data_IF_759953212729
#
_entry.id   IF_759953212729
#
_cell.length_a   1.000
_cell.length_b   1.000
_cell.length_c   1.000
_cell.angle_alpha   90.00
_cell.angle_beta   90.00
_cell.angle_gamma   90.00
#
_symmetry.space_group_name_H-M   'P 1'
#
loop_
_entity.id
_entity.type
_entity.pdbx_description
1 polymer ?
#
# COMPACT_ATOMS: atom_id res chain seq x y z
N UNK A 1 -30.70 30.59 39.26
CA UNK A 1 -29.73 28.85 38.96
C UNK A 1 -29.11 29.14 37.76
N UNK A 2 -27.87 29.65 37.95
CA UNK A 2 -27.40 29.03 36.36
C UNK A 2 -26.80 27.73 36.36
N UNK A 3 -27.15 26.96 35.26
CA UNK A 3 -27.51 25.53 34.79
C UNK A 3 -25.60 25.54 33.90
N UNK A 4 -25.29 24.51 35.07
CA UNK A 4 -24.14 24.03 34.27
C UNK A 4 -23.97 23.01 33.24
N UNK A 5 -23.56 23.41 31.68
CA UNK A 5 -23.28 21.76 30.90
C UNK A 5 -22.40 21.98 30.24
N UNK A 6 -22.31 20.47 30.48
CA UNK A 6 -20.82 19.58 29.76
C UNK A 6 -20.85 20.10 28.25
N UNK A 7 -19.54 20.46 27.98
CA UNK A 7 -19.43 20.18 26.27
C UNK A 7 -19.06 18.98 25.50
N UNK A 8 -19.89 18.67 24.27
CA UNK A 8 -19.86 17.44 24.25
C UNK A 8 -18.34 17.26 23.05
N UNK A 9 -17.38 18.24 23.32
CA UNK A 9 -15.77 17.88 22.82
C UNK A 9 -15.10 17.84 23.56
N UNK A 10 -14.95 18.05 24.68
CA UNK A 10 -13.63 18.11 25.51
C UNK A 10 -14.50 17.97 27.05
N UNK A 11 -15.41 17.14 26.86
CA UNK A 11 -16.20 17.01 28.48
C UNK A 11 -15.85 18.02 29.60
N UNK A 12 -15.68 19.34 29.56
CA UNK A 12 -15.66 20.46 30.56
C UNK A 12 -17.09 21.13 30.84
N UNK A 13 -17.14 21.28 32.00
CA UNK A 13 -18.35 21.98 32.58
C UNK A 13 -18.07 23.74 32.10
N UNK A 14 -19.29 24.12 31.87
CA UNK A 14 -18.91 25.64 31.63
C UNK A 14 -20.73 26.31 31.90
N UNK A 15 -20.72 26.93 31.87
CA UNK A 15 -21.89 28.17 32.45
C UNK A 15 -21.84 28.96 30.94
N UNK A 16 -23.50 28.46 30.45
CA UNK A 16 -23.68 29.08 29.05
C UNK A 16 -23.84 30.96 29.02
N UNK A 17 -23.39 31.22 27.90
CA UNK A 17 -24.07 32.61 28.09
C UNK A 17 -24.72 33.00 27.38
N UNK A 18 -25.20 32.19 26.49
CA UNK A 18 -26.07 32.28 25.64
C UNK A 18 -27.22 30.94 25.85
N UNK A 19 -28.48 30.96 25.86
CA UNK A 19 -29.81 29.86 25.85
C UNK A 19 -29.34 28.83 25.18
N UNK A 20 -28.58 29.11 23.72
CA UNK A 20 -28.36 28.23 22.70
C UNK A 20 -26.71 27.73 22.88
N UNK A 21 -26.19 27.93 23.47
CA UNK A 21 -24.33 27.72 23.57
C UNK A 21 -24.33 26.44 24.06
N UNK A 22 -23.80 25.50 23.04
CA UNK A 22 -23.53 24.02 23.13
C UNK A 22 -22.51 23.54 23.64
N UNK A 23 -21.01 24.66 22.91
CA UNK A 23 -19.45 25.04 23.63
C UNK A 23 -19.04 25.46 24.27
N UNK A 24 -18.40 24.98 24.93
CA UNK A 24 -17.07 26.09 26.21
C UNK A 24 -16.67 27.06 25.34
N UNK A 25 -16.31 27.03 23.65
CA UNK A 25 -15.44 27.66 23.44
C UNK A 25 -15.53 27.60 21.73
N UNK A 26 -15.34 28.44 20.90
CA UNK A 26 -15.21 28.44 19.34
C UNK A 26 -14.36 27.22 18.98
N UNK A 27 -13.25 26.90 19.32
CA UNK A 27 -12.63 26.01 18.90
C UNK A 27 -13.07 24.66 18.71
N UNK A 28 -13.90 24.76 20.24
CA UNK A 28 -14.64 23.61 20.40
C UNK A 28 -15.85 22.92 19.28
N UNK A 29 -16.26 24.37 18.99
CA UNK A 29 -17.29 24.11 18.22
C UNK A 29 -16.71 23.73 17.04
N UNK A 30 -15.65 24.66 16.13
CA UNK A 30 -14.72 24.06 14.82
C UNK A 30 -14.56 22.47 15.03
N UNK A 31 -13.74 22.32 15.92
CA UNK A 31 -13.02 21.17 16.48
C UNK A 31 -14.66 19.65 15.88
N UNK A 32 -15.44 20.41 16.65
CA UNK A 32 -16.60 19.06 16.21
C UNK A 32 -17.06 19.06 14.74
N UNK A 33 -17.17 20.46 14.12
CA UNK A 33 -17.47 20.75 12.70
C UNK A 33 -16.66 20.16 11.49
N UNK A 34 -15.28 20.16 12.08
CA UNK A 34 -13.95 19.96 10.93
C UNK A 34 -14.04 18.90 10.00
N UNK A 35 -14.67 18.12 10.56
CA UNK A 35 -14.56 16.30 9.81
C UNK A 35 -15.77 15.92 9.48
N UNK A 36 -16.98 16.47 10.25
CA UNK A 36 -18.07 16.06 9.93
C UNK A 36 -19.06 16.25 8.45
N UNK A 37 -18.67 17.59 7.95
CA UNK A 37 -19.05 16.81 6.29
C UNK A 37 -17.95 15.74 5.45
N UNK A 38 -16.88 15.16 6.35
CA UNK A 38 -15.88 14.78 5.40
C UNK A 38 -16.02 13.17 5.33
N UNK A 39 -17.45 12.32 5.50
CA UNK A 39 -17.92 11.09 5.96
C UNK A 39 -16.67 9.93 6.56
N UNK A 40 -17.24 8.79 6.67
CA UNK A 40 -16.40 8.05 7.13
C UNK A 40 -15.13 7.56 5.90
N UNK A 41 -14.10 8.32 6.09
CA UNK A 41 -12.48 8.47 5.25
C UNK A 41 -11.98 6.69 5.30
N UNK A 42 -11.96 6.21 6.76
CA UNK A 42 -11.43 4.97 7.03
C UNK A 42 -12.49 4.02 6.08
N UNK A 43 -14.22 3.74 6.25
CA UNK A 43 -14.48 2.63 5.49
C UNK A 43 -14.32 2.85 3.45
N UNK A 44 -14.21 4.29 3.21
CA UNK A 44 -13.65 4.27 1.87
C UNK A 44 -12.46 3.55 1.50
N UNK A 45 -11.60 4.16 2.36
CA UNK A 45 -9.63 3.85 2.27
C UNK A 45 -9.74 2.39 2.13
N UNK A 46 -10.62 1.11 2.93
CA UNK A 46 -10.78 -0.26 3.70
C UNK A 46 -11.31 -0.24 2.13
N UNK A 47 -12.25 0.08 1.36
CA UNK A 47 -12.23 -0.34 0.20
C UNK A 47 -11.79 -0.15 -1.10
N UNK A 48 -10.98 0.93 -1.06
CA UNK A 48 -10.10 1.04 -2.04
C UNK A 48 -8.87 0.20 -1.90
N UNK A 49 -8.03 0.04 -0.87
CA UNK A 49 -7.50 -0.56 -0.30
C UNK A 49 -7.60 -2.25 -0.49
N UNK A 50 -8.76 -2.89 -0.14
CA UNK A 50 -9.35 -4.22 -0.75
C UNK A 50 -9.52 -4.46 -2.19
N UNK A 51 -9.84 -3.13 -2.86
CA UNK A 51 -10.12 -3.63 -4.75
C UNK A 51 -8.26 -3.31 -5.35
N UNK A 52 -7.19 -2.41 -4.52
CA UNK A 52 -5.94 -2.59 -4.82
C UNK A 52 -5.57 -3.65 -4.80
N UNK A 53 -5.36 -4.36 -3.22
CA UNK A 53 -4.72 -5.73 -2.94
C UNK A 53 -5.77 -6.97 -3.57
N UNK A 54 -6.81 -6.99 -3.88
CA UNK A 54 -7.75 -7.96 -4.94
C UNK A 54 -7.13 -7.85 -6.57
N UNK A 55 -7.42 -6.98 -6.76
CA UNK A 55 -6.46 -6.33 -8.26
C UNK A 55 -5.37 -7.27 -8.35
N UNK A 56 -4.37 -6.73 -7.93
CA UNK A 56 -3.01 -7.31 -7.54
C UNK A 56 -2.61 -8.98 -7.63
N UNK A 57 -3.78 -9.38 -6.74
CA UNK A 57 -4.03 -10.84 -6.43
C UNK A 57 -4.30 -11.58 -7.25
N UNK A 58 -5.03 -10.89 -8.58
CA UNK A 58 -5.58 -11.51 -9.83
C UNK A 58 -4.64 -11.74 -10.85
N UNK A 59 -3.95 -10.27 -10.72
CA UNK A 59 -2.67 -10.51 -11.66
C UNK A 59 -1.84 -11.54 -11.57
N UNK A 60 -1.67 -11.77 -9.82
CA UNK A 60 -0.90 -12.92 -9.55
C UNK A 60 -1.00 -13.95 -10.20
N UNK A 61 -2.59 -14.35 -10.13
CA UNK A 61 -2.81 -15.09 -10.20
C UNK A 61 -2.71 -15.77 -11.70
N UNK A 62 -3.27 -14.78 -12.31
CA UNK A 62 -3.60 -14.82 -13.94
C UNK A 62 -1.94 -15.28 -15.17
N UNK A 63 -0.37 -14.85 -13.50
CA UNK A 63 1.07 -14.91 -14.18
C UNK A 63 1.25 -16.44 -13.91
N UNK A 64 0.66 -17.23 -12.88
CA UNK A 64 1.07 -18.44 -12.53
C UNK A 64 0.37 -19.93 -12.64
N UNK A 65 -1.30 -19.12 -13.14
CA UNK A 65 -2.15 -20.32 -13.82
C UNK A 65 -1.66 -20.44 -15.22
N UNK A 66 -0.60 -19.11 -15.78
CA UNK A 66 -0.10 -19.45 -16.74
C UNK A 66 0.91 -20.55 -16.92
N UNK A 67 0.71 -21.77 -18.08
CA UNK A 67 2.45 -22.27 -18.24
C UNK A 67 3.58 -21.27 -18.34
N UNK A 68 4.70 -22.39 -16.98
CA UNK A 68 5.90 -21.77 -16.69
C UNK A 68 6.70 -20.92 -17.98
N UNK A 69 6.87 -21.80 -19.48
CA UNK A 69 7.23 -21.35 -20.86
C UNK A 69 6.98 -19.40 -20.85
N UNK A 70 5.19 -19.91 -20.96
CA UNK A 70 4.61 -18.59 -21.43
C UNK A 70 4.42 -17.22 -20.23
N UNK A 71 5.12 -17.53 -19.26
CA UNK A 71 4.86 -16.42 -17.91
C UNK A 71 5.38 -15.32 -18.25
N UNK A 72 6.99 -15.32 -19.14
CA UNK A 72 7.60 -14.36 -19.32
C UNK A 72 6.14 -13.27 -20.18
N UNK A 73 6.20 -14.10 -21.47
CA UNK A 73 4.96 -13.47 -22.35
C UNK A 73 3.72 -12.63 -21.69
N UNK A 74 3.06 -13.26 -20.59
CA UNK A 74 2.35 -12.45 -19.75
C UNK A 74 2.64 -11.59 -18.88
N UNK A 75 4.02 -11.46 -18.47
CA UNK A 75 4.65 -10.63 -17.77
C UNK A 75 4.82 -8.97 -18.85
N UNK A 76 5.35 -9.45 -19.62
CA UNK A 76 5.46 -8.48 -20.88
C UNK A 76 3.70 -7.69 -21.38
N UNK A 77 2.86 -8.54 -21.75
CA UNK A 77 1.58 -8.22 -21.54
C UNK A 77 1.33 -7.05 -21.00
N UNK A 78 1.60 -7.55 -19.58
CA UNK A 78 1.01 -6.70 -18.24
C UNK A 78 1.59 -5.75 -18.20
N UNK A 79 2.91 -5.42 -18.58
CA UNK A 79 3.89 -4.11 -18.72
C UNK A 79 4.09 -3.25 -19.61
N UNK A 80 3.31 -3.76 -21.11
CA UNK A 80 2.47 -3.40 -22.16
C UNK A 80 1.17 -2.23 -21.82
N UNK A 81 0.40 -2.56 -20.31
CA UNK A 81 -1.19 -1.83 -20.49
C UNK A 81 -0.22 -0.82 -19.08
N UNK A 82 1.53 -0.76 -18.82
CA UNK A 82 1.46 0.46 -18.07
C UNK A 82 0.90 1.89 -18.43
N UNK A 83 0.89 1.82 -19.71
CA UNK A 83 0.80 3.66 -19.86
C UNK A 83 -0.52 3.90 -19.64
N UNK A 84 -2.00 2.72 -20.28
CA UNK A 84 -2.96 3.32 -20.09
C UNK A 84 -3.51 3.13 -18.44
N UNK A 85 -3.24 2.31 -17.64
CA UNK A 85 -3.29 1.81 -16.32
C UNK A 85 -2.82 2.45 -15.11
N UNK A 86 -3.42 3.46 -14.71
CA UNK A 86 -3.12 3.84 -13.47
C UNK A 86 -3.18 3.43 -12.12
N UNK A 87 -4.21 2.29 -12.46
CA UNK A 87 -4.09 1.62 -11.18
C UNK A 87 -2.95 0.36 -11.05
N UNK A 88 -2.87 -0.10 -12.39
CA UNK A 88 -1.41 -1.16 -12.48
C UNK A 88 -0.19 -0.58 -11.86
N UNK A 89 -0.23 0.65 -12.23
CA UNK A 89 1.15 1.27 -11.77
C UNK A 89 1.32 1.66 -10.50
N UNK A 90 0.28 1.76 -9.38
CA UNK A 90 -0.08 1.90 -7.97
C UNK A 90 0.98 0.66 -7.70
N UNK A 91 -0.59 -0.47 -8.29
CA UNK A 91 0.08 -2.07 -7.68
C UNK A 91 1.60 -2.62 -7.91
N UNK A 92 2.10 -2.22 -9.18
CA UNK A 92 3.93 -2.38 -9.23
C UNK A 92 4.72 -1.38 -8.62
N UNK A 93 4.74 -0.73 -7.94
CA UNK A 93 5.01 0.45 -7.21
C UNK A 93 5.05 0.33 -5.69
N UNK A 94 3.71 -0.23 -5.23
CA UNK A 94 3.17 -0.47 -3.83
C UNK A 94 4.65 -0.97 -3.25
N UNK A 95 5.34 -0.26 -2.13
CA UNK A 95 6.10 -0.56 -1.34
C UNK A 95 5.85 -1.72 -0.20
N UNK A 96 4.32 -1.79 -0.06
CA UNK A 96 4.04 -2.92 1.01
C UNK A 96 4.46 -4.37 0.30
N UNK A 97 3.87 -4.35 -1.31
CA UNK A 97 4.17 -5.74 -2.29
C UNK A 97 5.58 -6.02 -2.07
N UNK A 98 6.31 -4.54 -2.72
CA UNK A 98 8.16 -5.21 -2.50
C UNK A 98 8.86 -5.34 -1.10
N UNK A 99 8.30 -4.99 -0.67
CA UNK A 99 9.00 -5.67 0.80
C UNK A 99 8.84 -6.90 1.92
N UNK A 100 7.00 -7.25 1.04
CA UNK A 100 6.63 -8.58 1.47
C UNK A 100 7.77 -9.65 1.65
N UNK A 101 7.95 -10.87 3.14
CA UNK A 101 8.76 -11.72 2.87
C UNK A 101 8.31 -12.63 1.64
N UNK A 102 9.12 -13.59 1.24
CA UNK A 102 9.15 -14.48 0.43
C UNK A 102 8.08 -15.37 0.83
N UNK A 103 6.82 -15.91 0.21
CA UNK A 103 5.98 -16.85 0.37
C UNK A 103 6.63 -18.78 1.14
N UNK A 104 5.61 -19.18 1.42
CA UNK A 104 6.48 -20.82 1.98
C UNK A 104 6.88 -21.33 -0.10
N UNK A 105 5.71 -20.91 -1.05
CA UNK A 105 5.70 -22.07 -1.82
C UNK A 105 7.00 -21.32 -3.02
N UNK A 106 7.56 -20.11 -2.64
CA UNK A 106 8.69 -19.29 -3.20
C UNK A 106 8.44 -18.32 -4.53
N UNK A 107 7.25 -18.42 -4.65
CA UNK A 107 6.27 -17.56 -5.97
C UNK A 107 6.40 -15.91 -5.02
N UNK A 108 6.43 -15.55 -6.11
CA UNK A 108 6.77 -13.96 -6.28
C UNK A 108 5.70 -13.25 -6.04
N UNK A 109 4.85 -12.01 -5.12
CA UNK A 109 4.02 -11.79 -6.07
C UNK A 109 4.18 -11.04 -7.13
N UNK A 110 3.20 -10.34 -7.67
CA UNK A 110 2.97 -9.45 -8.88
C UNK A 110 4.31 -8.46 -8.60
N UNK A 111 4.39 -7.49 -8.11
CA UNK A 111 5.15 -6.17 -7.87
C UNK A 111 6.60 -6.65 -7.76
N UNK A 112 6.97 -7.62 -6.91
CA UNK A 112 8.36 -8.40 -7.65
C UNK A 112 8.75 -9.22 -8.29
N UNK A 113 7.87 -10.03 -8.94
CA UNK A 113 7.92 -10.63 -9.86
C UNK A 113 8.05 -9.82 -11.26
N UNK A 114 7.25 -8.29 -11.63
CA UNK A 114 7.40 -7.60 -12.71
C UNK A 114 8.79 -6.56 -12.17
N UNK A 115 9.01 -6.28 -10.83
CA UNK A 115 10.38 -5.75 -10.70
C UNK A 115 12.38 -7.02 -11.29
N UNK A 116 11.53 -8.02 -10.66
CA UNK A 116 12.81 -9.21 -11.43
C UNK A 116 12.53 -9.44 -12.68
N UNK A 117 11.47 -9.14 -13.58
CA UNK A 117 11.61 -9.11 -15.15
C UNK A 117 11.99 -7.91 -15.47
N UNK A 118 11.76 -6.64 -15.24
CA UNK A 118 12.88 -5.02 -15.63
C UNK A 118 13.68 -5.34 -15.62
N UNK A 119 14.63 -5.99 -14.06
CA UNK A 119 15.54 -6.05 -13.77
C UNK A 119 16.29 -6.90 -14.62
N UNK A 120 15.56 -7.88 -15.14
CA UNK A 120 16.51 -8.97 -15.82
C UNK A 120 16.46 -8.85 -17.36
N UNK A 121 15.46 -7.94 -17.80
CA UNK A 121 15.18 -7.55 -19.37
C UNK A 121 15.65 -6.47 -19.88
N UNK A 122 15.74 -5.54 -18.90
CA UNK A 122 16.00 -3.93 -18.89
C UNK A 122 17.49 -3.54 -17.85
N UNK A 123 17.44 -3.87 -17.53
CA UNK A 123 18.67 -3.84 -16.30
C UNK A 123 18.41 -2.74 -15.39
N UNK A 124 16.97 -2.00 -15.03
CA UNK A 124 16.25 -1.10 -14.56
C UNK A 124 15.30 -1.47 -13.37
N UNK A 125 15.28 -0.68 -12.74
CA UNK A 125 14.15 -0.89 -11.48
C UNK A 125 12.44 -0.69 -12.46
N UNK A 126 11.60 -1.04 -11.81
CA UNK A 126 10.11 -1.07 -12.12
C UNK A 126 9.67 0.14 -12.01
N UNK A 127 10.18 0.98 -11.16
CA UNK A 127 10.06 2.60 -11.07
C UNK A 127 10.59 3.43 -12.51
N UNK A 128 12.10 3.05 -12.79
CA UNK A 128 12.50 3.97 -13.42
C UNK A 128 12.27 3.37 -14.93
N UNK A 129 11.45 2.19 -15.16
CA UNK A 129 11.34 1.67 -16.22
C UNK A 129 9.49 2.37 -16.56
N UNK A 130 8.72 1.99 -15.71
CA UNK A 130 7.49 3.13 -15.80
C UNK A 130 7.58 4.69 -16.48
N UNK A 131 8.85 5.13 -15.61
CA UNK A 131 9.03 6.44 -16.22
C UNK A 131 9.99 6.60 -17.44
N UNK A 132 10.59 5.65 -18.02
CA UNK A 132 11.19 5.45 -19.17
C UNK A 132 9.96 5.65 -20.42
N UNK A 133 9.23 4.61 -19.59
CA UNK A 133 8.10 4.27 -20.73
C UNK A 133 7.31 4.98 -20.76
N UNK A 134 6.69 6.14 -19.77
CA UNK A 134 5.88 7.49 -20.04
C UNK A 134 6.59 8.42 -20.92
N UNK A 135 8.46 8.49 -20.92
CA UNK A 135 9.19 9.13 -21.45
C UNK A 135 9.63 8.88 -23.01
N UNK A 136 8.93 7.60 -23.49
CA UNK A 136 9.15 6.97 -24.84
C UNK A 136 10.80 6.46 -24.77
N UNK A 137 11.24 5.97 -23.48
CA UNK A 137 12.79 6.68 -24.09
C UNK A 137 13.41 4.87 -23.76
N UNK A 138 12.03 3.97 -23.84
CA UNK A 138 12.60 2.30 -23.51
C UNK A 138 13.64 1.92 -24.32
N UNK A 139 14.74 1.52 -23.92
CA UNK A 139 15.59 1.14 -24.66
C UNK A 139 15.33 -0.78 -24.68
N UNK A 140 15.07 -0.95 -25.54
CA UNK A 140 14.82 -2.56 -25.55
C UNK A 140 16.01 -3.28 -25.30
N UNK A 141 17.36 -3.15 -25.46
CA UNK A 141 18.45 -3.94 -25.71
C UNK A 141 19.20 -3.06 -24.59
N UNK A 142 19.91 -3.85 -23.39
CA UNK A 142 20.87 -3.52 -22.37
C UNK A 142 21.75 -5.12 -22.37
N UNK A 143 22.68 -4.73 -22.52
CA UNK A 143 23.59 -6.24 -22.11
C UNK A 143 23.74 -6.36 -20.51
N UNK A 144 23.19 -7.31 -20.34
CA UNK A 144 23.00 -7.41 -18.59
C UNK A 144 24.89 -7.82 -18.37
N UNK A 145 25.35 -6.26 -17.97
CA UNK A 145 26.64 -6.50 -16.92
C UNK A 145 26.25 -6.65 -15.57
N UNK A 146 26.35 -8.13 -15.06
CA UNK A 146 26.15 -8.50 -13.58
C UNK A 146 27.42 -7.69 -12.91
N UNK A 147 26.84 -6.58 -12.45
CA UNK A 147 27.33 -5.57 -11.17
C UNK A 147 27.11 -6.45 -10.12
N UNK A 148 28.08 -6.96 -9.61
CA UNK A 148 27.90 -7.63 -7.82
C UNK A 148 26.94 -6.56 -6.93
N UNK A 149 26.30 -6.81 -5.95
CA UNK A 149 25.37 -6.07 -5.28
C UNK A 149 26.35 -5.69 -4.15
N UNK A 150 26.10 -4.11 -4.14
CA UNK A 150 26.87 -3.44 -3.23
C UNK A 150 25.77 -3.95 -2.38
N UNK A 151 26.41 -4.39 -0.85
CA UNK A 151 25.64 -4.22 0.73
C UNK A 151 25.31 -2.96 0.98
N UNK A 152 23.89 -2.45 1.48
CA UNK A 152 23.69 -1.30 1.54
C UNK A 152 23.65 -1.45 3.47
N UNK A 153 24.20 -0.36 4.13
CA UNK A 153 23.92 -0.30 5.62
C UNK A 153 22.69 -0.20 5.94
N UNK A 154 22.36 -1.34 6.97
CA UNK A 154 20.57 -1.16 7.85
C UNK A 154 20.49 0.31 8.18
N UNK A 155 19.72 1.15 7.25
CA UNK A 155 18.59 2.38 7.88
C UNK A 155 17.90 2.10 8.45
N UNK A 156 17.88 2.81 9.67
CA UNK A 156 16.72 2.67 10.52
C UNK A 156 15.26 3.06 10.40
N UNK A 157 14.24 2.37 11.07
CA UNK A 157 13.09 2.96 10.56
C UNK A 157 12.25 4.12 11.27
N UNK A 158 11.73 4.73 9.73
CA UNK A 158 10.77 6.02 9.88
C UNK A 158 9.77 5.45 8.74
N UNK A 159 8.68 4.31 9.07
CA UNK A 159 7.83 4.45 8.09
C UNK A 159 6.34 5.39 8.71
N UNK A 160 5.97 6.44 7.57
CA UNK A 160 4.49 6.62 8.06
C UNK A 160 3.54 6.02 7.94
N UNK A 161 2.43 5.63 8.56
CA UNK A 161 1.11 5.62 8.27
C UNK A 161 0.60 5.52 6.87
N UNK A 162 0.32 4.39 6.75
CA UNK A 162 -0.91 3.13 5.90
C UNK A 162 -0.94 1.46 6.39
N UNK A 163 -0.32 1.22 7.12
CA UNK A 163 0.37 -0.30 7.59
C UNK A 163 -0.39 -1.33 8.45
N UNK A 164 -1.67 -0.74 9.02
CA UNK A 164 -2.41 -1.58 9.59
C UNK A 164 -3.62 -2.16 8.79
N UNK A 165 -3.92 -1.97 7.68
CA UNK A 165 -5.21 -2.28 7.09
C UNK A 165 -4.68 -3.15 5.92
N UNK A 166 -3.57 -2.72 5.49
CA UNK A 166 -2.71 -3.63 4.86
C UNK A 166 -2.05 -4.97 5.13
N UNK A 167 -1.63 -4.56 6.29
CA UNK A 167 -0.59 -5.81 7.06
C UNK A 167 -1.93 -6.72 7.17
N UNK A 168 -3.35 -6.19 7.71
CA UNK A 168 -4.38 -7.56 7.96
C UNK A 168 -4.68 -7.93 7.18
N UNK A 169 -5.08 -7.35 5.66
CA UNK A 169 -5.25 -7.62 4.44
C UNK A 169 -4.13 -8.91 4.12
N UNK A 170 -3.20 -8.69 4.41
CA UNK A 170 -2.20 -9.87 4.13
C UNK A 170 -2.16 -11.12 4.58
N UNK A 171 -2.34 -10.61 5.87
CA UNK A 171 -2.51 -11.41 7.47
C UNK A 171 -3.70 -12.79 7.44
N UNK A 172 -5.19 -11.75 6.73
CA UNK A 172 -5.92 -12.99 6.42
C UNK A 172 -6.30 -13.71 5.00
N UNK A 173 -5.40 -13.13 4.12
CA UNK A 173 -5.24 -13.78 2.53
C UNK A 173 -4.36 -14.68 3.21
N UNK A 174 -3.52 -14.62 4.17
CA UNK A 174 -2.56 -15.80 4.31
C UNK A 174 -2.66 -17.44 5.40
N UNK A 175 -4.05 -16.52 6.16
CA UNK A 175 -4.83 -17.47 6.70
C UNK A 175 -5.62 -18.02 6.06
N UNK A 176 -6.53 -17.87 5.12
CA UNK A 176 -7.17 -17.81 4.27
C UNK A 176 -6.38 -19.14 3.12
N UNK A 177 -5.14 -19.37 3.37
CA UNK A 177 -4.29 -20.29 2.38
C UNK A 177 -3.37 -20.95 3.53
N UNK A 178 -3.51 -21.23 4.42
CA UNK A 178 -3.42 -21.72 5.42
C UNK A 178 -1.78 -21.54 5.44
N UNK A 179 -1.43 -20.26 5.40
CA UNK A 179 0.42 -20.00 6.43
C UNK A 179 -0.06 -19.33 7.08
N UNK A 180 0.75 -20.23 8.29
CA UNK A 180 0.60 -19.74 9.66
C UNK A 180 1.74 -17.96 9.73
N UNK A 181 1.02 -17.50 10.50
CA UNK A 181 1.78 -16.20 11.03
C UNK A 181 2.97 -16.28 11.44
N UNK A 182 3.96 -15.90 11.05
CA UNK A 182 5.60 -15.65 11.23
C UNK A 182 5.42 -15.13 12.67
N UNK A 183 5.72 -15.62 13.36
CA UNK A 183 5.83 -15.09 15.11
C UNK A 183 6.71 -13.83 14.88
N UNK A 184 6.53 -12.89 14.92
CA UNK A 184 7.60 -11.94 15.36
C UNK A 184 8.16 -11.93 16.26
N UNK A 185 8.75 -13.34 16.20
CA UNK A 185 10.30 -13.14 18.22
C UNK A 185 10.52 -11.85 18.51
N UNK A 186 10.50 -11.67 19.66
CA UNK A 186 11.05 -10.18 19.84
C UNK A 186 12.07 -10.13 20.53
N UNK A 187 13.02 -9.15 19.41
CA UNK A 187 14.35 -8.43 19.94
C UNK A 187 14.15 -7.29 20.78
N UNK A 188 14.15 -8.35 21.69
CA UNK A 188 14.76 -7.91 23.46
C UNK A 188 15.93 -8.47 23.38
N UNK A 189 17.31 -7.97 23.28
CA UNK A 189 18.54 -7.75 24.05
C UNK A 189 19.22 -6.70 23.69
#
# INVERSE_FOLDING_TARGET
>A
MTEQIQCPTCDAEFTPRRKNQMYCSDNCRKRKSRHAARGSRSSENTRLSYEHYERAQRLEEMVYTTAPQARLGMMKSILGHILHDAGLRRILTDPVLLREPPRADDRKNIAKAASAYTKKFYGVSIRTYIEQAKAGTINEEFPVTRTAPRQRPLAGSRLPYVQRDAAEFLRNVRLARGVAPVAQEAIAA
#
